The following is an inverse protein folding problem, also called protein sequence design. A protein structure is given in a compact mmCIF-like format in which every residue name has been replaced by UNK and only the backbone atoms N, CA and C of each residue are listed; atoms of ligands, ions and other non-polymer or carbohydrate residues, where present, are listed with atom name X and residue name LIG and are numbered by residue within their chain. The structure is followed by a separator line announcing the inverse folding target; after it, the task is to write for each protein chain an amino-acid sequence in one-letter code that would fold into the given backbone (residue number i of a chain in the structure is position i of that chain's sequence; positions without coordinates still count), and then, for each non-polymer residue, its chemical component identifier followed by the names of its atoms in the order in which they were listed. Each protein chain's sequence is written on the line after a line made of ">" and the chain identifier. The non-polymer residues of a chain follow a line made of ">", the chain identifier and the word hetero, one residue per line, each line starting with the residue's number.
data_IF_369233882399
#
_entry.id   IF_369233882399
#
_cell.length_a   1.000
_cell.length_b   1.000
_cell.length_c   1.000
_cell.angle_alpha   90.00
_cell.angle_beta   90.00
_cell.angle_gamma   90.00
#
_symmetry.space_group_name_H-M   'P 1'
#
loop_
_entity.id
_entity.type
_entity.pdbx_description
1 polymer ?
#
# COMPACT_ATOMS: atom_id res chain seq x y z
N UNK A 1 -27.12 12.10 16.24
CA UNK A 1 -26.76 11.59 17.19
C UNK A 1 -24.81 11.38 17.61
N UNK A 2 -24.43 12.65 18.29
CA UNK A 2 -23.56 11.99 19.16
C UNK A 2 -22.94 10.82 19.14
N UNK A 3 -21.60 10.60 18.19
CA UNK A 3 -21.10 9.50 18.74
C UNK A 3 -20.28 8.79 19.61
N UNK A 4 -20.71 7.40 20.48
CA UNK A 4 -19.83 7.35 21.55
C UNK A 4 -18.90 6.23 21.48
N UNK A 5 -18.01 6.60 22.18
CA UNK A 5 -17.15 5.24 22.10
C UNK A 5 -17.12 4.17 22.38
N UNK A 6 -18.91 3.85 23.32
CA UNK A 6 -19.39 2.12 23.50
C UNK A 6 -20.18 1.70 22.13
N UNK A 7 -20.84 3.18 21.04
CA UNK A 7 -21.23 2.36 19.99
C UNK A 7 -19.38 1.87 19.08
N UNK A 8 -18.71 2.82 18.90
CA UNK A 8 -17.65 2.20 18.49
C UNK A 8 -17.07 1.12 18.76
N UNK A 9 -17.04 0.61 19.80
CA UNK A 9 -16.21 -0.56 20.75
C UNK A 9 -17.74 -1.58 20.60
N UNK A 10 -18.77 -1.52 20.29
CA UNK A 10 -20.12 -2.54 19.56
C UNK A 10 -19.65 -2.76 18.44
N UNK A 11 -19.70 -1.67 17.41
CA UNK A 11 -19.14 -2.09 16.07
C UNK A 11 -18.17 -2.66 15.78
N UNK A 12 -16.94 -2.55 16.25
CA UNK A 12 -15.63 -3.32 15.92
C UNK A 12 -16.03 -5.11 16.92
N UNK A 13 -16.60 -5.11 17.53
CA UNK A 13 -16.54 -6.01 18.21
C UNK A 13 -17.90 -7.51 17.29
N UNK A 14 -18.41 -6.35 16.03
CA UNK A 14 -19.17 -7.09 15.34
C UNK A 14 -18.76 -7.39 14.23
N UNK A 15 -17.52 -6.95 13.71
CA UNK A 15 -16.36 -7.40 12.63
C UNK A 15 -16.24 -8.87 12.32
N UNK A 16 -16.08 -9.17 10.98
CA UNK A 16 -16.26 -10.52 10.44
C UNK A 16 -14.64 -10.77 10.92
N UNK A 17 -13.63 -10.83 11.54
CA UNK A 17 -12.27 -10.88 12.29
C UNK A 17 -12.21 -12.25 13.29
N UNK A 18 -11.17 -12.42 13.45
CA UNK A 18 -10.83 -13.10 14.20
C UNK A 18 -10.17 -12.07 16.00
N UNK A 19 -10.30 -13.12 16.52
CA UNK A 19 -10.68 -12.38 17.77
C UNK A 19 -9.23 -11.85 18.28
N UNK A 20 -8.03 -12.12 17.79
CA UNK A 20 -7.07 -11.31 17.64
C UNK A 20 -6.83 -10.40 17.51
N UNK A 21 -7.32 -10.11 15.99
CA UNK A 21 -7.76 -8.96 15.31
C UNK A 21 -8.42 -7.93 15.96
N UNK A 22 -9.86 -8.37 16.66
CA UNK A 22 -10.78 -7.43 17.45
C UNK A 22 -10.14 -6.78 18.83
N UNK A 23 -9.24 -7.79 19.12
CA UNK A 23 -8.55 -6.99 20.56
C UNK A 23 -7.58 -6.14 20.20
N UNK A 24 -6.73 -6.53 19.39
CA UNK A 24 -6.00 -5.83 18.57
C UNK A 24 -6.87 -3.73 18.62
N UNK A 25 -8.01 -4.14 17.34
CA UNK A 25 -8.44 -2.56 17.28
C UNK A 25 -8.79 -2.13 18.59
N UNK A 26 -9.67 -2.93 19.26
CA UNK A 26 -9.99 -2.33 20.97
C UNK A 26 -8.97 -1.64 21.31
N UNK A 27 -7.78 -2.39 21.50
CA UNK A 27 -6.70 -1.83 21.85
C UNK A 27 -6.23 -0.56 21.88
N UNK A 28 -6.09 -0.45 20.38
CA UNK A 28 -5.51 0.36 19.45
C UNK A 28 -6.65 1.56 19.34
N UNK A 29 -8.20 1.70 19.35
CA UNK A 29 -8.81 2.77 19.95
C UNK A 29 -8.83 3.38 21.13
N UNK A 30 -8.59 2.07 22.16
CA UNK A 30 -8.67 2.67 23.62
C UNK A 30 -7.25 3.85 23.76
N UNK A 31 -6.47 3.51 22.90
CA UNK A 31 -5.07 3.77 23.10
C UNK A 31 -4.90 5.15 22.70
N UNK A 32 -5.29 5.32 21.24
CA UNK A 32 -6.11 6.41 20.86
C UNK A 32 -7.18 7.17 21.86
N UNK A 33 -7.55 6.84 22.18
CA UNK A 33 -8.69 7.77 22.93
C UNK A 33 -7.90 8.39 24.08
N UNK A 34 -7.19 7.58 24.53
CA UNK A 34 -6.38 8.21 25.78
C UNK A 34 -4.80 8.78 25.31
N UNK A 35 -4.29 8.63 24.37
CA UNK A 35 -3.22 9.99 23.57
C UNK A 35 -3.91 11.02 23.11
N UNK A 36 -5.23 11.15 23.07
CA UNK A 36 -6.24 12.36 22.08
C UNK A 36 -5.92 13.69 22.57
N UNK A 37 -5.09 14.56 22.35
CA UNK A 37 -4.83 15.94 23.19
C UNK A 37 -5.98 16.54 22.54
N UNK A 38 -7.27 16.30 21.43
CA UNK A 38 -7.96 17.61 21.28
C UNK A 38 -9.11 16.09 21.29
N UNK A 39 -10.11 16.14 22.21
CA UNK A 39 -11.58 15.80 22.00
C UNK A 39 -12.29 15.96 20.60
N UNK A 40 -12.16 16.72 19.90
CA UNK A 40 -12.82 17.01 18.89
C UNK A 40 -12.45 15.80 17.50
N UNK A 41 -11.19 15.15 17.84
CA UNK A 41 -10.80 14.29 16.54
C UNK A 41 -11.34 12.98 16.97
N UNK A 42 -12.15 12.64 18.13
CA UNK A 42 -12.37 11.22 18.79
C UNK A 42 -13.77 11.02 17.99
N UNK A 43 -14.86 11.58 17.66
CA UNK A 43 -15.79 11.25 16.88
C UNK A 43 -15.84 10.85 15.51
N UNK A 44 -14.50 11.42 15.00
CA UNK A 44 -14.21 10.99 13.86
C UNK A 44 -13.88 9.79 13.44
N UNK A 45 -12.86 9.15 14.77
CA UNK A 45 -12.03 7.68 15.41
C UNK A 45 -13.53 6.78 14.88
N UNK A 46 -14.53 7.62 15.57
CA UNK A 46 -15.17 6.45 15.82
C UNK A 46 -16.52 6.37 14.99
N UNK A 47 -16.72 7.06 14.39
CA UNK A 47 -17.78 7.31 13.03
C UNK A 47 -16.66 6.27 12.05
N UNK A 48 -15.45 6.46 11.84
CA UNK A 48 -14.69 5.64 10.73
C UNK A 48 -14.73 4.03 10.69
N UNK A 49 -14.88 4.04 12.34
CA UNK A 49 -15.08 2.32 12.43
C UNK A 49 -16.56 2.00 11.91
N UNK A 50 -17.56 2.78 12.60
CA UNK A 50 -18.59 2.48 12.78
C UNK A 50 -18.87 2.51 11.41
N UNK A 51 -18.61 3.31 10.12
CA UNK A 51 -18.65 3.29 8.26
C UNK A 51 -18.05 2.12 8.07
N UNK A 52 -17.55 1.36 8.82
CA UNK A 52 -16.29 0.43 7.84
C UNK A 52 -17.43 -0.66 8.23
N UNK A 53 -17.88 -0.70 9.73
CA UNK A 53 -18.92 -1.98 10.21
C UNK A 53 -19.94 -1.65 9.23
N UNK A 54 -20.27 -1.04 9.11
CA UNK A 54 -21.65 -0.90 7.96
C UNK A 54 -21.45 -1.51 6.45
N UNK A 55 -20.21 -0.70 6.11
CA UNK A 55 -19.85 -1.20 4.90
C UNK A 55 -19.80 -2.43 4.89
N UNK A 56 -19.09 -3.19 5.56
CA UNK A 56 -19.27 -4.59 5.35
C UNK A 56 -19.99 -5.63 5.98
N UNK A 57 -20.80 -4.36 6.50
CA UNK A 57 -22.42 -5.40 7.40
C UNK A 57 -23.35 -5.50 6.80
N UNK A 58 -24.02 -4.00 6.29
CA UNK A 58 -25.14 -3.87 6.12
C UNK A 58 -25.04 -3.29 4.46
N UNK A 59 -23.92 -2.97 3.80
CA UNK A 59 -23.65 -3.05 2.40
C UNK A 59 -23.13 -4.10 1.87
N UNK A 60 -22.94 -5.21 2.59
CA UNK A 60 -22.07 -6.15 2.13
C UNK A 60 -20.99 -6.30 1.33
N UNK A 61 -20.28 -5.27 1.63
CA UNK A 61 -18.93 -4.89 0.75
C UNK A 61 -17.81 -5.85 1.52
N UNK A 62 -17.75 -7.02 1.41
CA UNK A 62 -16.61 -8.35 1.60
C UNK A 62 -15.21 -7.37 0.64
N UNK A 63 -14.97 -6.83 -0.36
CA UNK A 63 -14.14 -5.96 -0.48
C UNK A 63 -13.11 -5.17 0.81
N UNK A 64 -13.92 -4.68 1.61
CA UNK A 64 -13.52 -3.87 2.36
C UNK A 64 -13.11 -4.33 3.75
N UNK A 65 -13.00 -5.91 3.64
CA UNK A 65 -12.12 -6.39 4.72
C UNK A 65 -10.75 -6.18 4.88
N UNK A 66 -10.08 -5.90 3.64
CA UNK A 66 -8.79 -5.65 3.15
C UNK A 66 -8.63 -4.31 4.20
N UNK A 67 -9.49 -3.12 4.18
CA UNK A 67 -9.86 -1.77 4.83
C UNK A 67 -9.26 -2.25 6.26
N UNK A 68 -10.28 -3.39 6.80
CA UNK A 68 -10.07 -3.58 8.44
C UNK A 68 -8.48 -3.95 8.97
N UNK A 69 -7.86 -4.94 7.88
CA UNK A 69 -6.94 -5.57 8.53
C UNK A 69 -5.33 -4.32 7.90
N UNK A 70 -5.68 -3.86 6.31
CA UNK A 70 -4.89 -2.40 6.81
C UNK A 70 -4.48 -1.74 8.15
N UNK A 71 -5.73 -0.72 8.49
CA UNK A 71 -5.85 -0.70 9.54
C UNK A 71 -5.56 -0.76 11.20
N UNK A 72 -5.72 -2.18 10.89
CA UNK A 72 -5.00 -3.01 12.14
C UNK A 72 -3.66 -3.47 11.86
N UNK A 73 -3.27 -4.02 11.15
CA UNK A 73 -1.72 -4.66 10.83
C UNK A 73 -0.71 -3.75 9.60
N UNK A 74 -1.08 -2.79 8.50
CA UNK A 74 0.15 -1.37 8.25
C UNK A 74 0.21 -0.70 8.79
N UNK A 75 1.80 -1.08 9.27
CA UNK A 75 2.58 0.23 10.33
C UNK A 75 3.71 0.74 9.34
N UNK A 76 3.27 2.07 8.60
CA UNK A 76 4.42 2.54 7.87
C UNK A 76 5.94 2.69 8.36
N UNK A 77 7.24 1.82 8.00
CA UNK A 77 8.31 2.32 8.17
C UNK A 77 8.56 3.96 8.44
N UNK A 78 9.67 4.32 9.69
CA UNK A 78 9.55 5.69 9.79
C UNK A 78 10.27 6.51 8.53
N UNK A 79 10.54 5.57 7.44
CA UNK A 79 11.20 6.04 6.46
C UNK A 79 10.57 6.59 5.31
N UNK A 80 9.10 6.20 5.42
CA UNK A 80 8.42 6.85 4.73
C UNK A 80 7.74 8.25 4.71
N UNK A 81 7.40 8.12 6.12
CA UNK A 81 6.85 9.42 6.40
C UNK A 81 8.27 10.66 6.16
N UNK A 82 9.32 9.92 6.38
CA UNK A 82 10.59 10.96 6.38
C UNK A 82 10.58 11.87 4.63
N UNK A 83 10.55 10.64 3.75
CA UNK A 83 10.19 10.45 2.17
C UNK A 83 9.32 11.43 1.74
N UNK A 84 7.76 11.19 2.31
CA UNK A 84 6.74 11.92 2.24
C UNK A 84 7.10 13.58 2.61
N UNK A 85 7.64 14.03 3.31
CA UNK A 85 8.11 15.09 3.95
C UNK A 85 8.68 15.96 3.02
N UNK A 86 9.79 15.55 2.93
CA UNK A 86 11.11 15.97 2.05
C UNK A 86 10.02 16.43 0.51
N UNK A 87 10.97 17.46 0.11
CA UNK A 87 10.66 18.50 -1.02
C UNK A 87 11.67 17.59 -1.97
N UNK A 88 11.07 17.55 -3.48
CA UNK A 88 11.10 17.18 -4.77
C UNK A 88 12.56 17.37 -5.14
N UNK A 89 12.99 18.63 -4.89
CA UNK A 89 13.86 19.37 -5.21
C UNK A 89 15.48 19.01 -4.36
N UNK A 90 15.25 18.67 -3.10
CA UNK A 90 16.00 17.85 -2.24
C UNK A 90 16.43 16.51 -2.94
N UNK A 91 15.53 15.67 -3.63
CA UNK A 91 15.75 14.53 -4.15
C UNK A 91 16.39 14.85 -5.54
N UNK A 92 16.25 15.53 -6.05
CA UNK A 92 16.44 15.49 -7.85
C UNK A 92 18.11 15.02 -7.68
N UNK A 93 18.89 15.71 -7.01
CA UNK A 93 20.34 15.18 -7.11
C UNK A 93 20.67 13.70 -7.06
N UNK A 94 20.05 12.65 -6.23
CA UNK A 94 20.40 11.36 -6.14
C UNK A 94 19.18 10.56 -6.83
N UNK A 95 18.01 11.37 -7.48
CA UNK A 95 17.25 10.48 -7.79
C UNK A 95 17.86 9.85 -9.38
N UNK A 96 17.83 8.93 -9.77
CA UNK A 96 18.08 7.98 -10.89
C UNK A 96 17.51 8.53 -12.14
N UNK A 97 18.30 9.31 -13.14
CA UNK A 97 17.44 10.31 -14.12
C UNK A 97 18.04 9.79 -15.51
N UNK A 98 17.74 9.34 -16.63
CA UNK A 98 17.26 8.85 -17.82
C UNK A 98 17.16 9.82 -18.93
N UNK A 99 18.21 9.79 -19.47
CA UNK A 99 17.72 11.24 -21.17
C UNK A 99 17.60 9.67 -22.40
N UNK A 100 16.60 9.63 -23.21
CA UNK A 100 15.89 8.48 -23.99
C UNK A 100 17.24 8.84 -24.99
N UNK A 101 17.64 9.55 -25.31
CA UNK A 101 18.61 10.04 -26.53
C UNK A 101 19.51 9.21 -26.50
N UNK A 102 20.57 8.89 -24.58
CA UNK A 102 21.48 8.22 -24.27
C UNK A 102 21.31 6.53 -24.81
N UNK A 103 20.04 6.04 -24.93
CA UNK A 103 19.91 4.91 -25.16
C UNK A 103 19.61 4.60 -27.04
N UNK A 104 19.26 5.83 -27.51
CA UNK A 104 18.29 5.62 -29.04
C UNK A 104 18.94 6.45 -29.93
N UNK A 105 19.95 6.97 -28.95
CA UNK A 105 20.14 8.21 -30.34
C UNK A 105 21.28 7.78 -31.45
N UNK A 106 21.91 8.47 -32.24
CA UNK A 106 22.94 8.30 -32.99
C UNK A 106 24.07 8.79 -32.49
N UNK A 107 25.53 8.65 -32.70
CA UNK A 107 26.37 9.65 -32.34
C UNK A 107 26.16 11.20 -32.14
N UNK A 108 26.18 11.81 -33.72
CA UNK A 108 26.17 12.89 -34.32
C UNK A 108 25.17 13.80 -33.46
N UNK A 109 23.65 13.35 -33.50
CA UNK A 109 22.44 13.62 -32.71
C UNK A 109 23.07 13.62 -30.97
N UNK A 110 23.82 12.66 -30.39
CA UNK A 110 24.23 13.02 -28.86
C UNK A 110 24.89 13.75 -28.61
N UNK A 111 26.05 14.52 -29.44
CA UNK A 111 26.96 15.18 -29.27
C UNK A 111 25.85 16.84 -29.33
N UNK A 112 24.93 16.71 -29.66
CA UNK A 112 24.13 18.20 -30.44
C UNK A 112 23.28 18.61 -29.14
N UNK A 113 23.28 17.08 -28.36
CA UNK A 113 22.17 17.31 -27.44
C UNK A 113 22.68 17.54 -26.24
N UNK A 114 23.62 16.79 -25.73
CA UNK A 114 24.72 17.25 -24.94
C UNK A 114 24.85 18.61 -24.98
N UNK A 115 25.65 18.85 -25.83
CA UNK A 115 25.93 20.75 -26.24
C UNK A 115 24.53 21.69 -25.98
N UNK A 116 23.30 21.41 -26.12
CA UNK A 116 22.45 22.26 -25.68
C UNK A 116 22.03 21.92 -24.62
N UNK A 117 22.09 20.84 -23.94
CA UNK A 117 22.20 20.41 -22.55
C UNK A 117 22.79 20.92 -21.43
N UNK A 118 24.06 21.55 -22.06
CA UNK A 118 25.15 22.12 -21.13
C UNK A 118 24.66 23.41 -20.98
N UNK A 119 23.98 24.29 -21.72
CA UNK A 119 23.82 25.51 -22.26
C UNK A 119 22.67 25.53 -21.48
N UNK A 120 21.87 24.86 -21.16
CA UNK A 120 20.50 24.98 -20.08
C UNK A 120 21.00 24.86 -18.83
N UNK A 121 22.05 23.70 -18.57
CA UNK A 121 22.59 23.40 -17.12
C UNK A 121 23.26 24.65 -16.98
N UNK A 122 23.99 25.27 -17.51
CA UNK A 122 24.60 26.61 -17.37
C UNK A 122 23.99 27.69 -16.57
N UNK A 123 22.28 27.67 -17.06
CA UNK A 123 21.64 28.52 -16.87
C UNK A 123 20.80 28.09 -15.62
N UNK A 124 20.67 26.97 -15.17
CA UNK A 124 19.89 26.60 -13.83
C UNK A 124 21.03 25.71 -12.46
N UNK A 125 22.03 26.02 -12.74
CA UNK A 125 23.29 25.34 -11.71
C UNK A 125 24.57 25.75 -11.75
N UNK A 126 24.69 27.15 -10.96
CA UNK A 126 25.89 27.11 -10.12
C UNK A 126 26.42 26.17 -9.85
N UNK A 127 27.13 26.07 -9.46
CA UNK A 127 28.43 24.95 -8.97
C UNK A 127 28.76 23.56 -9.63
N UNK A 128 29.87 23.38 -10.80
CA UNK A 128 30.64 23.27 -10.67
C UNK A 128 31.34 22.57 -12.17
N UNK A 129 32.08 24.08 -13.02
CA UNK A 129 32.95 23.84 -13.12
C UNK A 129 33.97 23.66 -12.60
N UNK A 130 34.76 22.70 -12.29
CA UNK A 130 35.72 22.28 -12.44
C UNK A 130 36.87 22.30 -14.08
N UNK A 131 37.41 23.68 -14.02
CA UNK A 131 38.68 23.57 -15.09
C UNK A 131 39.74 22.86 -15.13
N UNK A 132 40.12 22.47 -16.48
CA UNK A 132 41.39 21.60 -16.33
C UNK A 132 42.59 22.07 -15.62
N UNK A 133 43.08 21.97 -14.15
CA UNK A 133 43.65 22.55 -13.49
C UNK A 133 44.45 23.02 -12.34
N UNK A 134 43.12 23.12 -11.26
CA UNK A 134 43.09 23.13 -10.31
C UNK A 134 42.62 21.84 -9.06
N UNK A 135 43.71 21.87 -8.33
CA UNK A 135 43.85 20.95 -7.34
C UNK A 135 42.54 21.10 -6.43
N UNK A 136 41.42 20.52 -6.15
CA UNK A 136 40.47 20.81 -5.14
C UNK A 136 40.74 21.07 -3.92
N UNK A 137 40.47 22.23 -3.29
CA UNK A 137 40.66 22.53 -1.84
C UNK A 137 40.33 21.67 -1.42
N UNK A 138 41.33 21.45 -0.42
CA UNK A 138 41.44 20.17 0.60
C UNK A 138 40.75 20.56 1.71
N UNK A 139 39.14 20.16 1.73
CA UNK A 139 38.02 20.83 3.35
C UNK A 139 38.64 20.39 4.64
N UNK A 140 39.18 21.75 5.23
CA UNK A 140 39.27 21.81 6.19
C UNK A 140 38.13 21.17 7.33
N UNK A 141 38.30 19.79 7.80
CA UNK A 141 37.22 18.72 8.32
C UNK A 141 35.83 18.10 7.24
N UNK A 142 36.44 17.07 7.05
CA UNK A 142 34.85 16.76 6.98
C UNK A 142 33.90 15.86 8.02
N UNK A 143 33.03 16.97 8.09
CA UNK A 143 32.28 16.39 9.36
C UNK A 143 30.90 15.06 8.52
N UNK A 144 31.14 13.93 8.79
CA UNK A 144 30.28 12.99 8.44
C UNK A 144 30.76 12.23 7.18
N UNK A 145 31.67 10.77 7.49
CA UNK A 145 31.83 10.20 6.31
C UNK A 145 30.61 9.22 5.98
N UNK A 146 28.78 9.82 6.68
CA UNK A 146 27.71 9.24 6.43
C UNK A 146 27.01 10.01 4.98
N UNK A 147 26.56 8.37 4.40
CA UNK A 147 25.73 8.61 3.26
C UNK A 147 24.71 9.55 3.29
N UNK A 148 24.53 10.82 2.55
CA UNK A 148 23.28 11.35 2.70
C UNK A 148 21.88 10.86 3.32
N UNK A 149 21.36 11.23 3.98
CA UNK A 149 19.92 11.47 4.18
C UNK A 149 19.07 10.82 3.28
N UNK A 150 19.30 12.09 2.22
CA UNK A 150 18.38 11.89 0.87
C UNK A 150 18.27 10.58 0.23
N UNK A 151 19.67 10.46 0.08
CA UNK A 151 20.44 9.46 -1.00
C UNK A 151 19.77 8.17 -0.10
N UNK A 152 19.80 7.95 1.03
CA UNK A 152 19.38 6.54 1.93
C UNK A 152 17.90 6.34 1.99
N UNK A 153 16.78 7.72 1.70
CA UNK A 153 15.59 8.18 1.42
C UNK A 153 15.23 7.90 0.18
N UNK A 154 16.23 7.72 -1.09
CA UNK A 154 16.00 7.64 -2.31
C UNK A 154 16.31 6.15 -2.83
N UNK A 155 17.11 5.53 -2.22
CA UNK A 155 17.74 3.85 -2.36
C UNK A 155 16.71 3.41 -2.02
N UNK A 156 15.98 3.56 -0.49
CA UNK A 156 14.66 2.53 -0.30
C UNK A 156 13.29 3.09 -1.21
N UNK A 157 13.11 4.44 -1.46
CA UNK A 157 12.03 4.50 -2.44
C UNK A 157 12.29 3.52 -3.85
N UNK A 158 13.58 3.84 -4.18
CA UNK A 158 13.87 2.66 -5.38
C UNK A 158 13.81 1.51 -5.55
N UNK A 159 14.19 0.99 -3.99
CA UNK A 159 14.13 -0.73 -3.71
C UNK A 159 12.70 -0.74 -4.08
N UNK A 160 11.69 -0.52 -2.99
CA UNK A 160 10.36 -0.76 -3.04
C UNK A 160 9.82 -0.61 -4.53
N UNK A 161 10.22 0.53 -5.12
CA UNK A 161 9.54 0.79 -6.99
C UNK A 161 10.33 -0.30 -7.21
N UNK A 162 10.96 -0.99 -7.50
CA UNK A 162 11.63 -1.95 -7.94
C UNK A 162 11.21 -3.49 -7.98
N UNK A 163 10.79 -3.65 -6.45
CA UNK A 163 9.88 -4.40 -6.22
C UNK A 163 9.01 -4.71 -6.18
N UNK A 164 7.85 -3.63 -6.07
CA UNK A 164 6.41 -3.51 -6.57
C UNK A 164 6.26 -3.83 -8.14
N UNK A 165 7.14 -2.96 -8.69
CA UNK A 165 7.51 -3.09 -10.40
C UNK A 165 7.64 -4.78 -10.89
N UNK A 166 8.08 -5.09 -10.23
CA UNK A 166 8.85 -6.86 -10.94
C UNK A 166 7.57 -7.45 -10.16
N UNK A 167 6.93 -7.25 -8.87
CA UNK A 167 5.62 -7.94 -8.33
C UNK A 167 4.48 -7.86 -8.93
N UNK A 168 4.13 -6.81 -9.63
CA UNK A 168 3.12 -5.93 -9.86
C UNK A 168 1.60 -6.99 -10.38
N UNK A 169 1.74 -8.54 -10.78
CA UNK A 169 0.49 -8.89 -10.97
C UNK A 169 0.10 -9.57 -9.68
N UNK A 170 0.97 -10.11 -8.49
CA UNK A 170 0.35 -10.51 -7.31
C UNK A 170 -0.28 -8.97 -6.70
N UNK A 171 0.79 -8.36 -6.36
CA UNK A 171 0.26 -6.79 -5.70
C UNK A 171 -0.72 -6.24 -5.88
N UNK A 172 -1.55 -6.58 -7.50
CA UNK A 172 -2.57 -6.40 -8.13
C UNK A 172 -2.10 -4.54 -8.63
N UNK A 173 -0.79 -4.59 -8.79
CA UNK A 173 -0.64 -3.11 -9.13
C UNK A 173 -0.78 -2.40 -10.74
N UNK A 174 -1.72 -2.13 -10.81
CA UNK A 174 -2.21 -1.69 -12.11
C UNK A 174 -1.18 -0.92 -13.08
N UNK A 175 -0.08 -0.34 -12.85
CA UNK A 175 0.74 0.27 -13.86
C UNK A 175 2.78 0.04 -13.41
N UNK A 176 3.14 -0.25 -14.43
CA UNK A 176 4.27 -0.56 -13.92
C UNK A 176 5.12 0.52 -14.02
N UNK A 177 5.24 1.20 -12.62
CA UNK A 177 5.73 2.36 -11.90
C UNK A 177 6.97 2.28 -12.33
N UNK A 178 8.30 2.21 -13.01
CA UNK A 178 10.06 2.37 -13.00
C UNK A 178 10.50 3.39 -12.24
N UNK A 179 11.18 2.78 -11.31
CA UNK A 179 11.32 4.28 -10.59
C UNK A 179 12.61 5.33 -11.12
N UNK A 180 13.01 5.21 -12.18
CA UNK A 180 13.73 6.10 -13.44
C UNK A 180 12.53 7.16 -13.63
N UNK A 181 13.34 8.77 -14.08
CA UNK A 181 12.63 9.53 -14.26
C UNK A 181 13.43 9.62 -15.73
N UNK A 182 12.57 8.91 -16.77
CA UNK A 182 12.58 9.33 -18.28
C UNK A 182 12.73 10.73 -18.50
N UNK A 183 13.77 11.40 -19.65
CA UNK A 183 13.47 12.77 -19.89
C UNK A 183 13.22 12.19 -21.75
N UNK A 184 12.33 12.58 -22.14
CA UNK A 184 12.18 12.48 -24.18
C UNK A 184 13.10 13.56 -24.19
N UNK A 185 13.05 13.75 -25.61
CA UNK A 185 13.28 14.75 -26.27
C UNK A 185 12.41 15.72 -27.15
N UNK A 186 12.69 16.56 -28.04
CA UNK A 186 11.48 17.44 -28.41
C UNK A 186 11.39 16.80 -29.58
N UNK A 187 10.54 17.13 -30.52
CA UNK A 187 10.66 17.10 -31.99
C UNK A 187 12.22 17.12 -33.06
N UNK A 188 12.88 17.92 -32.39
CA UNK A 188 14.19 17.96 -33.36
C UNK A 188 15.07 17.17 -32.29
N UNK A 189 14.62 16.17 -31.67
CA UNK A 189 16.10 15.81 -31.08
C UNK A 189 16.95 16.62 -29.34
N UNK A 190 16.06 17.32 -29.44
CA UNK A 190 16.50 18.58 -28.38
C UNK A 190 16.68 18.11 -26.87
N UNK A 191 17.29 18.75 -26.13
CA UNK A 191 16.56 18.72 -24.68
C UNK A 191 15.46 19.48 -24.42
N UNK A 192 14.20 19.00 -23.58
CA UNK A 192 13.07 20.07 -23.23
C UNK A 192 13.84 21.04 -22.10
N UNK A 193 12.72 22.05 -22.13
CA UNK A 193 12.98 22.99 -21.17
C UNK A 193 12.91 22.39 -19.83
N UNK A 194 13.86 23.40 -19.21
CA UNK A 194 14.14 23.28 -17.47
C UNK A 194 12.65 23.00 -17.00
N UNK A 195 12.18 24.01 -17.27
CA UNK A 195 10.55 23.81 -16.87
C UNK A 195 9.91 22.66 -16.84
N UNK A 196 10.26 22.21 -18.35
CA UNK A 196 9.18 21.02 -18.54
C UNK A 196 10.22 19.47 -17.89
N UNK A 197 10.99 19.41 -18.08
CA UNK A 197 12.34 18.86 -17.02
C UNK A 197 11.86 18.42 -15.88
N UNK A 198 11.98 19.62 -15.09
CA UNK A 198 11.03 19.97 -13.53
C UNK A 198 9.49 19.23 -13.48
N UNK A 199 8.64 19.62 -14.42
CA UNK A 199 7.68 19.13 -14.24
C UNK A 199 7.23 17.65 -14.20
N UNK A 200 8.31 16.82 -15.13
CA UNK A 200 8.12 15.25 -15.72
C UNK A 200 8.99 14.93 -13.72
N UNK A 201 10.24 15.44 -13.56
CA UNK A 201 10.50 14.86 -12.68
C UNK A 201 9.60 15.09 -11.05
N UNK A 202 8.97 16.28 -10.92
CA UNK A 202 8.25 16.48 -9.53
C UNK A 202 6.62 15.73 -9.88
N UNK A 203 6.09 15.32 -10.86
CA UNK A 203 5.04 14.64 -11.37
C UNK A 203 5.66 12.94 -10.96
N UNK A 204 7.06 12.20 -11.12
CA UNK A 204 7.15 11.46 -11.13
C UNK A 204 7.26 10.72 -9.09
N UNK A 205 8.38 12.11 -8.90
CA UNK A 205 8.32 12.09 -7.40
C UNK A 205 7.12 11.61 -6.53
N UNK A 206 5.92 12.41 -7.27
CA UNK A 206 4.40 12.62 -6.61
C UNK A 206 4.00 11.15 -6.62
N UNK A 207 4.05 10.52 -7.84
CA UNK A 207 3.69 9.19 -8.31
C UNK A 207 4.16 8.26 -7.13
N UNK A 208 5.30 7.97 -6.88
CA UNK A 208 6.56 7.42 -6.21
C UNK A 208 5.52 7.47 -4.72
N UNK A 209 5.88 8.96 -4.47
CA UNK A 209 5.09 9.12 -2.73
C UNK A 209 4.04 8.51 -2.75
N UNK A 210 3.24 8.30 -3.77
CA UNK A 210 1.53 7.89 -3.87
C UNK A 210 1.57 6.28 -3.43
N UNK A 211 2.53 5.96 -4.62
CA UNK A 211 3.23 4.14 -4.27
C UNK A 211 3.37 4.05 -3.07
N UNK A 212 4.74 4.52 -2.12
CA UNK A 212 4.33 4.30 -1.14
C UNK A 212 3.65 4.66 -0.11
N UNK A 213 3.10 5.41 0.04
CA UNK A 213 1.61 5.47 0.57
C UNK A 213 0.53 4.48 0.52
N UNK A 214 0.41 3.57 -0.50
CA UNK A 214 -0.30 2.39 -0.98
C UNK A 214 0.80 0.77 -1.10
N UNK A 215 1.81 0.96 -0.92
CA UNK A 215 2.33 -0.48 -0.58
C UNK A 215 2.93 0.01 0.65
N UNK A 216 2.43 -0.23 1.71
CA UNK A 216 2.78 -0.39 3.23
C UNK A 216 3.33 -2.43 3.29
N UNK A 217 4.08 -2.22 4.09
CA UNK A 217 4.63 -3.89 4.11
C UNK A 217 3.78 -4.36 5.51
N UNK A 218 3.50 -5.24 5.37
CA UNK A 218 3.47 -6.00 7.04
C UNK A 218 4.69 -6.68 7.49
N UNK A 219 4.34 -6.29 9.28
CA UNK A 219 5.33 -7.23 10.04
C UNK A 219 5.32 -8.74 9.43
N UNK A 220 6.78 -9.15 9.73
CA UNK A 220 6.41 -10.71 9.25
C UNK A 220 5.62 -11.52 10.32
N UNK A 221 5.67 -11.23 11.67
CA UNK A 221 4.97 -12.27 12.75
C UNK A 221 2.90 -11.82 12.62
N UNK A 222 2.97 -10.47 12.15
CA UNK A 222 1.65 -10.29 11.56
C UNK A 222 1.26 -10.65 10.46
N UNK A 223 2.08 -11.09 9.23
CA UNK A 223 2.31 -11.72 8.15
C UNK A 223 1.45 -13.17 8.45
N UNK A 224 2.36 -14.04 9.06
CA UNK A 224 2.37 -15.31 9.43
C UNK A 224 1.31 -15.52 10.54
N UNK A 225 0.38 -14.70 11.13
CA UNK A 225 -0.71 -15.06 12.11
C UNK A 225 -2.04 -14.62 11.06
N UNK A 226 -1.97 -13.79 10.26
CA UNK A 226 -2.88 -13.82 8.79
C UNK A 226 -3.30 -14.73 8.25
N UNK A 227 -1.96 -15.50 7.86
CA UNK A 227 -1.94 -16.75 6.82
C UNK A 227 -2.07 -17.82 7.64
N UNK A 228 -2.01 -18.00 9.12
CA UNK A 228 -2.69 -19.10 10.08
C UNK A 228 -3.95 -18.93 10.02
N UNK A 229 -4.99 -17.43 10.13
CA UNK A 229 -5.92 -17.61 9.94
C UNK A 229 -6.43 -17.67 8.76
N UNK A 230 -5.89 -17.45 7.84
CA UNK A 230 -6.23 -18.01 6.54
C UNK A 230 -6.21 -19.24 6.01
N UNK A 231 -5.25 -20.08 6.62
CA UNK A 231 -5.33 -21.32 6.32
C UNK A 231 -5.46 -22.26 7.86
N UNK A 232 -5.91 -22.29 8.50
CA UNK A 232 -6.53 -23.32 9.42
C UNK A 232 -7.87 -24.11 9.26
N UNK A 233 -7.93 -25.16 9.54
CA UNK A 233 -9.43 -26.06 9.20
C UNK A 233 -10.47 -25.60 9.42
N UNK A 234 -11.78 -25.43 9.08
CA UNK A 234 -12.90 -24.96 10.02
C UNK A 234 -13.04 -25.90 11.10
N UNK A 235 -12.60 -26.74 11.59
CA UNK A 235 -12.26 -27.94 12.85
C UNK A 235 -11.61 -27.35 13.57
N UNK A 236 -10.40 -26.73 13.20
CA UNK A 236 -9.78 -26.43 14.76
C UNK A 236 -10.41 -25.25 15.45
N UNK A 237 -10.57 -25.18 16.65
CA UNK A 237 -10.79 -24.32 17.37
C UNK A 237 -9.43 -22.97 17.33
N UNK A 238 -8.86 -23.52 17.24
CA UNK A 238 -7.26 -22.29 17.67
C UNK A 238 -7.75 -20.98 16.62
N UNK A 239 -7.85 -20.51 16.40
CA UNK A 239 -8.35 -19.63 14.87
C UNK A 239 -9.63 -19.55 14.72
N UNK A 240 -10.70 -19.10 15.63
CA UNK A 240 -12.04 -18.94 15.13
C UNK A 240 -12.10 -17.54 14.92
N UNK A 241 -13.32 -17.33 13.30
CA UNK A 241 -13.83 -15.96 13.37
C UNK A 241 -14.06 -15.54 14.59
N UNK A 242 -14.74 -14.41 14.47
CA UNK A 242 -15.74 -13.59 15.64
C UNK A 242 -17.24 -14.58 15.69
N UNK A 243 -17.46 -15.57 16.38
CA UNK A 243 -18.44 -15.59 16.97
C UNK A 243 -20.13 -14.87 17.25
N UNK A 244 -19.66 -13.57 17.46
CA UNK A 244 -20.06 -12.28 18.13
C UNK A 244 -21.26 -11.85 16.43
N UNK A 245 -19.79 -11.75 15.14
CA UNK A 245 -20.83 -11.44 14.04
C UNK A 245 -21.62 -12.20 13.50
N UNK A 246 -21.33 -13.52 13.65
CA UNK A 246 -22.58 -14.59 13.19
C UNK A 246 -24.11 -13.90 13.99
N UNK A 247 -23.84 -14.17 15.35
CA UNK A 247 -24.87 -13.86 16.00
C UNK A 247 -25.97 -12.70 15.48
N UNK A 248 -24.88 -11.17 15.49
CA UNK A 248 -25.30 -10.19 15.18
C UNK A 248 -26.08 -10.50 13.65
N UNK A 249 -25.36 -10.78 12.80
CA UNK A 249 -26.17 -11.45 11.14
C UNK A 249 -27.31 -11.84 11.56
N UNK A 250 -27.23 -12.78 12.24
CA UNK A 250 -28.52 -13.91 12.47
C UNK A 250 -30.27 -13.20 13.04
N UNK A 251 -29.59 -12.08 14.23
CA UNK A 251 -30.52 -11.47 15.10
C UNK A 251 -30.72 -10.26 13.52
N UNK A 252 -29.93 -9.81 13.25
CA UNK A 252 -30.69 -8.90 12.11
C UNK A 252 -31.31 -9.10 11.30
N UNK A 253 -30.63 -10.32 10.62
CA UNK A 253 -31.54 -11.15 9.73
C UNK A 253 -33.37 -11.71 10.01
N UNK A 254 -33.58 -11.84 11.22
CA UNK A 254 -34.54 -12.22 11.89
C UNK A 254 -35.38 -10.78 11.70
N UNK A 255 -34.75 -9.67 12.36
CA UNK A 255 -36.00 -8.66 12.33
C UNK A 255 -35.72 -7.92 10.69
N UNK A 256 -35.06 -8.23 10.17
CA UNK A 256 -35.21 -7.86 8.68
C UNK A 256 -36.24 -8.71 7.73
N UNK A 257 -36.46 -10.14 8.62
CA UNK A 257 -37.58 -10.97 8.05
C UNK A 257 -38.85 -10.47 8.48
N UNK A 258 -38.67 -9.69 9.85
CA UNK A 258 -40.20 -8.93 10.39
C UNK A 258 -40.75 -7.73 9.34
N UNK A 259 -39.66 -6.73 9.76
CA UNK A 259 -39.74 -5.44 8.99
C UNK A 259 -39.82 -4.92 7.46
N UNK A 260 -38.89 -5.74 6.91
CA UNK A 260 -38.49 -5.34 5.42
C UNK A 260 -40.07 -6.03 4.44
N UNK A 261 -40.71 -4.98 3.74
CA UNK A 261 -41.62 -5.08 3.17
C UNK A 261 -41.49 -6.50 1.67
N UNK A 262 -42.63 -7.09 1.53
CA UNK A 262 -42.07 -8.70 0.84
C UNK A 262 -41.24 -8.07 -0.48
N UNK A 263 -41.82 -7.03 -1.15
CA UNK A 263 -40.88 -6.76 -2.64
C UNK A 263 -39.68 -6.43 -2.18
N UNK A 264 -39.26 -5.54 -1.04
CA UNK A 264 -37.56 -5.58 -0.79
C UNK A 264 -37.06 -7.08 -0.27
N UNK A 265 -37.71 -7.41 0.45
CA UNK A 265 -37.20 -9.41 0.55
C UNK A 265 -37.12 -9.94 -0.44
N UNK A 266 -37.99 -9.81 -1.79
CA UNK A 266 -37.51 -10.74 -2.97
C UNK A 266 -35.96 -10.10 -3.77
N UNK A 267 -36.16 -8.74 -3.72
CA UNK A 267 -34.62 -8.04 -4.23
C UNK A 267 -33.27 -8.30 -3.56
N UNK A 268 -33.77 -8.56 -2.01
CA UNK A 268 -32.35 -9.34 -1.52
C UNK A 268 -32.24 -10.57 -1.36
N UNK A 269 -32.76 -11.75 -2.32
CA UNK A 269 -32.61 -13.32 -2.49
C UNK A 269 -31.94 -13.74 -2.32
N UNK A 270 -30.51 -12.88 -2.06
CA UNK A 270 -29.19 -13.59 -2.27
C UNK A 270 -28.89 -13.34 -0.09
N UNK A 271 -30.15 -14.25 0.79
CA UNK A 271 -29.71 -13.83 2.28
C UNK A 271 -28.41 -15.07 2.83
N UNK A 272 -27.41 -14.68 2.43
CA UNK A 272 -26.54 -15.21 2.50
C UNK A 272 -25.17 -14.85 3.39
N UNK A 273 -25.37 -15.02 4.83
CA UNK A 273 -24.37 -15.07 6.22
C UNK A 273 -23.25 -15.98 5.13
N UNK A 274 -22.13 -14.76 5.22
CA UNK A 274 -20.86 -15.32 5.04
C UNK A 274 -20.42 -16.44 5.96
N UNK A 275 -19.90 -17.96 5.66
CA UNK A 275 -19.34 -18.64 6.55
C UNK A 275 -18.21 -18.42 7.06
N UNK A 276 -17.53 -18.81 7.72
CA UNK A 276 -16.59 -18.89 8.44
C UNK A 276 -15.26 -19.22 6.88
N UNK A 277 -15.81 -19.98 6.06
CA UNK A 277 -14.69 -20.02 5.00
C UNK A 277 -14.91 -18.95 4.00
N UNK A 278 -15.85 -18.56 3.81
CA UNK A 278 -15.89 -17.40 3.24
C UNK A 278 -15.20 -16.57 3.20
N UNK A 279 -15.21 -15.88 5.32
CA UNK A 279 -14.09 -14.37 5.51
C UNK A 279 -13.18 -15.42 5.26
N UNK A 280 -12.39 -16.33 5.24
CA UNK A 280 -10.61 -16.86 5.56
C UNK A 280 -10.86 -16.97 4.19
N UNK A 281 -11.73 -16.81 2.51
CA UNK A 281 -11.43 -16.56 1.69
C UNK A 281 -10.55 -15.17 0.94
N UNK A 282 -11.49 -14.09 1.74
CA UNK A 282 -11.13 -13.20 1.82
C UNK A 282 -9.90 -12.90 2.70
N UNK A 283 -9.37 -13.22 3.83
CA UNK A 283 -7.97 -13.36 4.11
C UNK A 283 -6.78 -14.25 3.34
N UNK A 284 -7.13 -14.92 2.88
CA UNK A 284 -6.09 -15.63 1.88
C UNK A 284 -6.28 -14.19 0.75
N UNK A 285 -7.03 -14.04 0.40
CA UNK A 285 -6.79 -13.37 -0.92
C UNK A 285 -6.32 -11.85 -0.55
N UNK A 286 -6.39 -11.46 0.81
CA UNK A 286 -5.63 -10.42 0.91
C UNK A 286 -4.05 -10.44 0.93
N UNK A 287 -4.17 -11.56 2.05
CA UNK A 287 -2.42 -12.26 2.26
C UNK A 287 -1.68 -12.48 1.17
N UNK A 288 -1.62 -13.10 0.22
CA UNK A 288 -0.81 -13.77 -1.07
C UNK A 288 -0.94 -12.31 -1.48
N UNK A 289 -1.55 -10.88 -1.63
CA UNK A 289 -0.81 -9.77 -1.95
C UNK A 289 -0.30 -8.55 -1.19
N UNK A 290 0.08 -9.36 0.08
CA UNK A 290 1.06 -8.50 0.94
C UNK A 290 2.35 -8.65 0.82
N UNK A 291 3.19 -8.20 1.66
CA UNK A 291 4.73 -8.33 1.33
C UNK A 291 5.14 -7.95 2.57
N UNK A 292 6.55 -8.23 3.19
CA UNK A 292 7.12 -7.84 4.59
C UNK A 292 8.83 -7.63 4.06
N UNK A 293 9.06 -6.86 5.05
CA UNK A 293 10.79 -6.71 5.30
C UNK A 293 11.27 -7.70 5.94
N UNK A 294 12.42 -8.17 5.55
CA UNK A 294 13.22 -9.49 6.24
C UNK A 294 13.93 -9.17 7.24
N UNK A 295 14.87 -10.05 8.25
CA UNK A 295 15.27 -9.62 9.13
C UNK A 295 16.62 -8.85 8.27
N UNK A 296 17.17 -9.03 7.07
CA UNK A 296 18.29 -8.50 5.79
C UNK A 296 17.62 -7.03 5.55
N UNK A 297 16.47 -6.98 6.10
CA UNK A 297 15.68 -5.20 5.40
C UNK A 297 15.59 -5.56 3.65
N UNK A 298 15.54 -6.49 3.32
CA UNK A 298 15.10 -6.83 1.62
C UNK A 298 13.75 -6.90 1.83
N UNK A 299 12.98 -6.90 0.44
CA UNK A 299 11.29 -7.04 0.60
C UNK A 299 10.97 -8.66 0.47
N UNK A 300 10.34 -9.21 1.08
CA UNK A 300 9.59 -10.45 0.14
C UNK A 300 8.66 -10.24 0.29
N UNK A 301 7.97 -11.19 -0.94
CA UNK A 301 6.20 -11.01 -0.85
C UNK A 301 6.04 -12.43 0.11
N UNK A 302 4.74 -12.60 0.64
CA UNK A 302 4.23 -13.87 1.15
C UNK A 302 4.16 -14.70 0.72
N UNK A 303 4.84 -15.66 1.38
CA UNK A 303 4.97 -16.77 1.18
C UNK A 303 3.71 -17.58 0.78
N UNK A 304 2.05 -16.99 1.39
CA UNK A 304 1.08 -17.72 0.91
C UNK A 304 1.00 -17.68 -0.73
N UNK A 305 0.75 -19.04 -1.47
CA UNK A 305 0.48 -18.45 -2.60
C UNK A 305 -0.98 -19.21 -2.75
N UNK A 306 -2.07 -18.66 -4.00
CA UNK A 306 -3.15 -19.15 -3.85
C UNK A 306 -3.67 -20.90 -4.47
N UNK A 307 -3.92 -21.61 -2.86
CA UNK A 307 -4.15 -22.88 -3.46
C UNK A 307 -5.23 -23.30 -4.02
N UNK A 308 -6.15 -22.74 -4.26
CA UNK A 308 -7.40 -22.65 -5.08
C UNK A 308 -6.74 -22.10 -6.31
N UNK A 309 -6.03 -22.13 -7.37
CA UNK A 309 -6.13 -22.01 -8.55
C UNK A 309 -5.63 -23.46 -9.12
N UNK A 310 -5.22 -24.40 -8.45
CA UNK A 310 -5.02 -25.95 -8.80
C UNK A 310 -6.15 -26.92 -8.15
N UNK A 311 -7.54 -26.27 -7.70
CA UNK A 311 -8.72 -27.29 -7.33
C UNK A 311 -9.45 -27.21 -8.63
N UNK A 312 -9.31 -28.65 -9.18
CA UNK A 312 -10.43 -28.61 -10.51
C UNK A 312 -11.82 -27.96 -10.10
N UNK A 313 -12.49 -27.20 -10.79
CA UNK A 313 -13.86 -27.15 -10.23
C UNK A 313 -14.55 -28.07 -10.25
N UNK A 314 -15.33 -28.42 -9.16
CA UNK A 314 -15.82 -30.03 -8.38
C UNK A 314 -17.08 -30.02 -9.56
N UNK A 315 -17.34 -29.46 -10.14
CA UNK A 315 -18.14 -29.84 -11.43
C UNK A 315 -17.42 -31.26 -12.77
N UNK A 316 -16.61 -31.29 -12.63
CA UNK A 316 -15.73 -32.16 -13.44
C UNK A 316 -15.25 -33.82 -12.28
N UNK A 317 -15.48 -33.74 -10.64
CA UNK A 317 -15.38 -34.96 -10.15
C UNK A 317 -16.80 -35.36 -10.37
N UNK A 318 -18.18 -35.35 -11.28
CA UNK A 318 -19.10 -35.74 -10.85
C UNK A 318 -19.80 -36.10 -11.81
N UNK A 319 -18.80 -36.14 -13.47
CA UNK A 319 -19.04 -36.32 -14.92
C UNK A 319 -17.76 -37.51 -15.31
N UNK A 320 -17.13 -38.21 -14.40
CA UNK A 320 -16.07 -39.25 -14.73
C UNK A 320 -16.37 -40.61 -14.19
N UNK A 321 -17.82 -40.91 -13.64
CA UNK A 321 -18.98 -42.44 -12.95
C UNK A 321 -20.05 -42.03 -13.99
N UNK A 322 -20.00 -42.16 -15.17
CA UNK A 322 -20.72 -42.82 -15.89
C UNK A 322 -20.83 -43.46 -16.98
#
# INVERSE_FOLDING_TARGET
>A
MPTTFKQAVTAIRRLPVDTVTLNRIVASVKSQVKQARNPQDLPRLYRSWISLQRQLVEDERWSSLSDVLDRCYKRPPQWYHQFRSVSPVQLKPFWPQVHLIDEFGTEPALRKYHEAQALIGASNTSWLRQGPGESPFTMLRKYGSGVSLYEQLTDKAVKLTRFVSHNQSRLAAKRNIKPEVSYPTDQYALPLSAKRQNNIFVKKIREVKQLVTQFVPLAKYDLDWLITVASTPLESSEVAINPNFFRYMERKREIEKEQLSPKLRAKRTKWWIPTEHNIRKHYRSYVTRQFFIDDSGNYQLSPMDNFFHNQKPLTEALHEDQ
#
